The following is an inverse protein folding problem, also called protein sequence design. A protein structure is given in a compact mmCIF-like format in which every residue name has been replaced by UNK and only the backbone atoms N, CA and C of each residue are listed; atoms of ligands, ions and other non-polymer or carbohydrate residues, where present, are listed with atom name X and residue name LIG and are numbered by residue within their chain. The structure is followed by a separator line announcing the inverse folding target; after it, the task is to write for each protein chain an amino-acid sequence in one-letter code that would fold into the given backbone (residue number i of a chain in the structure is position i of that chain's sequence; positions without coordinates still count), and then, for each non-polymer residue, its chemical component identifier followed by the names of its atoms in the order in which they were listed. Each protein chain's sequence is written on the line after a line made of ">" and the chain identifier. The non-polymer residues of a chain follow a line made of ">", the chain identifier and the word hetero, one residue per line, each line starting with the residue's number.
data_IF_435172723359
#
_entry.id   IF_435172723359
#
_cell.length_a   1.000
_cell.length_b   1.000
_cell.length_c   1.000
_cell.angle_alpha   90.00
_cell.angle_beta   90.00
_cell.angle_gamma   90.00
#
_symmetry.space_group_name_H-M   'P 1'
#
loop_
_entity.id
_entity.type
_entity.pdbx_description
1 polymer ?
#
# COMPACT_ATOMS: atom_id res chain seq x y z
N UNK A 1 50.60 10.94 10.60
CA UNK A 1 49.74 11.66 10.63
C UNK A 1 48.35 10.96 11.66
N UNK A 2 48.67 11.21 12.69
CA UNK A 2 48.24 12.35 13.91
C UNK A 2 47.11 13.00 13.00
N UNK A 3 46.01 13.56 13.67
CA UNK A 3 45.66 14.20 15.21
C UNK A 3 44.77 13.70 15.19
N UNK A 4 44.48 12.97 16.95
CA UNK A 4 43.82 13.52 17.97
C UNK A 4 42.86 14.78 17.64
N UNK A 5 41.47 14.86 17.91
CA UNK A 5 40.75 16.08 18.75
C UNK A 5 39.95 15.58 19.63
N UNK A 6 39.79 15.83 21.07
CA UNK A 6 38.81 15.76 21.90
C UNK A 6 37.95 16.99 22.20
N UNK A 7 36.85 16.79 22.38
CA UNK A 7 35.75 18.08 23.29
C UNK A 7 35.46 17.50 23.98
N UNK A 8 35.21 17.37 25.65
CA UNK A 8 34.16 17.08 26.62
C UNK A 8 33.60 18.90 27.42
N UNK A 9 32.41 18.49 27.10
CA UNK A 9 31.56 19.93 27.83
C UNK A 9 31.17 19.44 28.56
N UNK A 10 30.99 18.90 29.77
CA UNK A 10 30.18 19.01 31.03
C UNK A 10 29.26 20.16 31.18
N UNK A 11 27.89 20.43 31.40
CA UNK A 11 27.54 21.51 32.17
C UNK A 11 26.40 20.83 32.97
N UNK A 12 26.42 20.07 34.50
CA UNK A 12 25.71 20.58 35.78
C UNK A 12 24.95 21.72 35.71
N UNK A 13 23.65 21.62 35.82
CA UNK A 13 23.00 22.42 36.00
C UNK A 13 21.71 22.01 36.90
N UNK A 14 21.54 22.09 38.37
CA UNK A 14 21.07 21.77 39.61
C UNK A 14 20.58 22.89 40.23
N UNK A 15 18.99 23.06 39.82
CA UNK A 15 17.58 23.83 40.31
C UNK A 15 17.21 23.54 41.22
N UNK A 16 17.56 23.55 42.55
CA UNK A 16 16.84 23.12 43.35
C UNK A 16 15.65 24.57 43.77
N UNK A 17 14.02 24.25 43.29
CA UNK A 17 13.26 24.83 43.97
C UNK A 17 12.40 24.42 44.75
N UNK A 18 12.43 24.19 46.12
CA UNK A 18 11.14 24.50 47.04
C UNK A 18 10.83 25.13 47.20
N UNK A 19 9.40 25.29 47.31
CA UNK A 19 8.12 26.44 47.69
C UNK A 19 6.42 26.12 47.02
N UNK A 20 5.89 26.07 47.99
CA UNK A 20 4.33 26.45 48.19
C UNK A 20 3.88 24.79 47.51
N UNK A 21 3.29 24.33 48.25
CA UNK A 21 1.63 24.35 49.41
C UNK A 21 0.70 25.13 48.62
N UNK A 22 -0.02 24.50 47.73
CA UNK A 22 -2.03 24.39 48.24
C UNK A 22 -2.26 23.14 47.80
N UNK A 23 -2.97 22.31 48.52
CA UNK A 23 -4.58 21.28 48.12
C UNK A 23 -5.12 22.17 48.04
N UNK A 24 -5.84 21.98 46.53
CA UNK A 24 -7.30 22.29 46.26
C UNK A 24 -7.48 21.10 45.19
N UNK A 25 -7.59 20.09 45.85
CA UNK A 25 -8.80 19.19 45.26
C UNK A 25 -10.07 19.47 44.60
N UNK A 26 -9.94 19.85 43.69
CA UNK A 26 -11.05 19.87 42.37
C UNK A 26 -11.27 19.02 41.14
N UNK A 27 -11.60 17.87 41.92
CA UNK A 27 -12.44 16.80 40.71
C UNK A 27 -13.53 17.44 40.31
N UNK A 28 -13.19 18.11 39.41
CA UNK A 28 -14.11 18.14 37.81
C UNK A 28 -14.39 17.09 37.75
N UNK A 29 -15.27 16.57 37.92
CA UNK A 29 -16.25 15.17 37.75
C UNK A 29 -16.41 15.98 36.20
N UNK A 30 -15.77 16.02 35.17
CA UNK A 30 -16.33 16.17 33.75
C UNK A 30 -17.20 15.45 33.32
N UNK A 31 -18.27 15.31 32.83
CA UNK A 31 -19.42 14.66 32.27
C UNK A 31 -19.04 13.96 31.17
N UNK A 32 -18.98 12.15 31.37
CA UNK A 32 -18.83 11.32 30.68
C UNK A 32 -19.23 11.16 29.25
N UNK A 33 -19.56 12.28 28.59
CA UNK A 33 -20.51 12.47 27.28
C UNK A 33 -19.51 12.60 25.92
N UNK A 34 -18.51 13.62 26.23
CA UNK A 34 -17.15 13.36 25.49
C UNK A 34 -17.02 12.92 24.40
N UNK A 35 -17.06 11.65 25.32
CA UNK A 35 -16.22 9.72 24.79
C UNK A 35 -17.46 9.75 23.81
N UNK A 36 -18.21 9.43 23.96
CA UNK A 36 -20.25 9.09 22.66
C UNK A 36 -19.68 9.59 21.45
N UNK A 37 -19.62 10.88 21.58
CA UNK A 37 -20.08 12.05 20.16
C UNK A 37 -18.42 11.67 19.58
N UNK A 38 -17.48 11.48 19.47
CA UNK A 38 -16.13 11.43 19.03
C UNK A 38 -16.13 10.46 18.05
N UNK A 39 -16.28 9.29 19.27
CA UNK A 39 -16.95 7.79 18.65
C UNK A 39 -17.68 8.09 17.41
N UNK A 40 -19.05 7.90 18.16
CA UNK A 40 -19.97 8.20 16.79
C UNK A 40 -19.88 9.16 15.05
N UNK A 41 -18.86 10.45 15.48
CA UNK A 41 -18.44 10.79 14.63
C UNK A 41 -17.12 10.22 13.84
N UNK A 42 -16.29 9.59 14.29
CA UNK A 42 -15.43 8.43 13.80
C UNK A 42 -16.09 7.23 13.39
N UNK A 43 -16.88 6.82 13.61
CA UNK A 43 -17.53 5.81 12.93
C UNK A 43 -18.41 6.10 11.79
N UNK A 44 -19.01 7.20 11.38
CA UNK A 44 -19.70 7.55 10.81
C UNK A 44 -18.37 7.97 9.37
N UNK A 45 -17.54 9.02 9.80
CA UNK A 45 -16.68 9.05 8.91
C UNK A 45 -16.27 8.10 8.36
N UNK A 46 -15.79 6.70 8.89
CA UNK A 46 -15.19 5.62 8.66
C UNK A 46 -16.31 4.95 7.46
N UNK A 47 -17.42 4.75 7.88
CA UNK A 47 -18.45 4.42 7.03
C UNK A 47 -18.56 5.43 5.33
N UNK A 48 -18.27 6.55 5.56
CA UNK A 48 -18.31 7.36 4.25
C UNK A 48 -17.18 6.91 3.70
N UNK A 49 -16.04 7.09 3.98
CA UNK A 49 -14.64 6.42 3.40
C UNK A 49 -14.66 5.16 2.84
N UNK A 50 -15.53 4.19 3.49
CA UNK A 50 -15.94 2.79 2.67
C UNK A 50 -16.67 2.96 1.95
N UNK A 51 -17.63 3.69 1.38
CA UNK A 51 -18.45 3.94 0.54
C UNK A 51 -17.86 4.81 -0.06
N UNK A 52 -17.00 5.39 -0.07
CA UNK A 52 -16.27 6.24 -1.01
C UNK A 52 -14.86 5.07 -1.50
N UNK A 53 -14.59 4.52 -1.14
CA UNK A 53 -13.78 3.58 -1.50
C UNK A 53 -13.90 2.63 -2.17
N UNK A 54 -15.40 2.05 -1.75
CA UNK A 54 -15.99 1.75 -2.79
C UNK A 54 -16.53 1.63 -4.25
N UNK A 55 -16.93 2.29 -4.36
CA UNK A 55 -17.00 3.79 -5.54
C UNK A 55 -15.81 3.58 -6.36
N UNK A 56 -14.52 4.14 -5.58
CA UNK A 56 -13.25 4.12 -6.04
C UNK A 56 -12.74 2.73 -6.61
N UNK A 57 -13.14 1.55 -6.10
CA UNK A 57 -12.96 0.14 -6.67
C UNK A 57 -13.96 -0.01 -8.08
N UNK A 58 -15.05 0.35 -8.23
CA UNK A 58 -15.84 0.24 -9.22
C UNK A 58 -15.59 0.89 -10.20
N UNK A 59 -15.25 2.14 -9.76
CA UNK A 59 -14.39 2.79 -11.17
C UNK A 59 -13.08 2.08 -12.09
N UNK A 60 -12.63 2.10 -10.94
CA UNK A 60 -11.08 1.74 -11.43
C UNK A 60 -11.06 -0.09 -11.99
N UNK A 61 -12.66 -0.39 -12.54
CA UNK A 61 -12.72 -1.37 -13.55
C UNK A 61 -13.27 -0.99 -14.48
N UNK A 62 -13.24 0.29 -15.09
CA UNK A 62 -13.22 1.27 -16.18
C UNK A 62 -11.71 1.92 -16.37
N UNK A 63 -11.41 2.46 -15.55
CA UNK A 63 -10.80 3.34 -15.76
C UNK A 63 -9.03 3.24 -14.66
N UNK A 64 -8.17 2.78 -15.18
CA UNK A 64 -6.88 2.22 -14.66
C UNK A 64 -5.54 3.42 -14.23
N UNK A 65 -6.66 4.77 -13.97
CA UNK A 65 -5.25 5.87 -13.07
C UNK A 65 -6.03 6.49 -11.64
N UNK A 66 -5.21 7.21 -11.23
CA UNK A 66 -5.78 7.54 -9.68
C UNK A 66 -7.38 9.09 -10.25
N UNK A 67 -6.74 9.28 -11.60
CA UNK A 67 -7.59 10.96 -12.18
C UNK A 67 -8.81 10.70 -12.93
N UNK A 68 -8.74 8.84 -12.97
CA UNK A 68 -10.11 8.97 -13.66
C UNK A 68 -11.02 8.28 -12.39
N UNK A 69 -10.56 8.22 -10.89
CA UNK A 69 -11.20 7.98 -9.85
C UNK A 69 -12.32 9.16 -9.41
N UNK A 70 -13.49 9.05 -9.56
CA UNK A 70 -14.33 9.92 -9.69
C UNK A 70 -14.83 10.36 -7.71
N UNK A 71 -14.47 9.90 -7.09
CA UNK A 71 -14.28 9.80 -5.28
C UNK A 71 -13.24 10.37 -4.73
N UNK A 72 -12.16 10.05 -5.32
CA UNK A 72 -10.36 10.56 -5.25
C UNK A 72 -10.39 11.59 -4.39
N UNK A 73 -11.41 12.80 -4.74
CA UNK A 73 -10.96 13.97 -3.98
C UNK A 73 -11.63 13.77 -2.14
N UNK A 74 -12.79 13.06 -2.70
CA UNK A 74 -14.23 12.77 -1.43
C UNK A 74 -13.23 11.92 -0.47
N UNK A 75 -12.67 10.76 -1.08
CA UNK A 75 -11.54 10.10 0.03
C UNK A 75 -10.81 10.91 0.44
N UNK A 76 -9.92 11.73 0.00
CA UNK A 76 -8.92 12.53 0.29
C UNK A 76 -9.00 13.06 1.60
N UNK A 77 -10.17 14.12 1.30
CA UNK A 77 -11.22 14.81 2.41
C UNK A 77 -11.33 14.20 3.60
N UNK A 78 -11.95 13.41 3.55
CA UNK A 78 -12.68 11.90 4.54
C UNK A 78 -11.27 11.61 5.60
N UNK A 79 -10.12 11.23 5.08
CA UNK A 79 -8.59 10.99 5.60
C UNK A 79 -8.37 11.97 6.17
N UNK A 80 -7.88 12.95 5.27
CA UNK A 80 -7.55 14.23 6.90
C UNK A 80 -8.01 14.12 8.15
N UNK A 81 -9.41 14.17 7.90
CA UNK A 81 -10.39 14.75 9.10
C UNK A 81 -10.24 12.99 10.42
N UNK A 82 -9.51 12.10 9.59
CA UNK A 82 -9.80 10.60 10.68
C UNK A 82 -8.12 10.66 11.27
N UNK A 83 -7.68 10.75 12.99
CA UNK A 83 -6.80 11.04 13.35
C UNK A 83 -6.37 9.62 13.32
N UNK A 84 -7.45 8.66 13.81
CA UNK A 84 -6.82 7.05 14.23
C UNK A 84 -6.64 6.47 12.73
N UNK A 85 -5.51 4.97 13.44
CA UNK A 85 -5.20 4.16 11.97
C UNK A 85 -6.15 3.40 11.55
N UNK A 86 -7.14 4.50 10.72
CA UNK A 86 -8.39 3.31 10.33
C UNK A 86 -8.01 2.67 9.05
N UNK A 87 -6.86 2.68 8.44
CA UNK A 87 -6.59 1.31 7.84
C UNK A 87 -6.47 0.26 7.99
N UNK A 88 -6.37 -0.03 9.57
CA UNK A 88 -6.34 -0.95 10.37
C UNK A 88 -8.02 -1.72 10.43
N UNK A 89 -9.39 -1.04 9.95
CA UNK A 89 -10.35 -1.22 9.78
C UNK A 89 -11.13 -1.82 8.56
N UNK A 90 -10.39 -0.90 7.42
CA UNK A 90 -10.28 -1.17 5.92
C UNK A 90 -9.05 -2.71 5.36
N UNK A 91 -10.60 -3.16 4.64
CA UNK A 91 -10.00 -4.54 3.89
C UNK A 91 -8.71 -3.66 3.03
N UNK A 92 -7.94 -4.90 2.63
CA UNK A 92 -6.65 -4.80 1.65
C UNK A 92 -6.78 -3.96 0.68
N UNK A 93 -8.40 -4.18 -0.18
CA UNK A 93 -8.12 -3.45 -1.50
C UNK A 93 -8.69 -2.16 -1.28
N UNK A 94 -9.57 -1.90 -0.45
CA UNK A 94 -9.62 -0.41 0.30
C UNK A 94 -8.47 -0.11 0.71
N UNK A 95 -7.78 -0.60 1.42
CA UNK A 95 -6.40 0.23 1.64
C UNK A 95 -5.29 0.46 0.53
N UNK A 96 -5.65 -0.11 -0.48
CA UNK A 96 -5.07 0.10 -2.13
C UNK A 96 -5.31 1.65 -2.73
N UNK A 97 -6.54 1.75 -2.55
CA UNK A 97 -6.97 3.43 -2.92
C UNK A 97 -7.02 3.98 -1.82
N UNK A 98 -6.98 3.72 -0.75
CA UNK A 98 -6.58 5.29 0.62
C UNK A 98 -4.73 5.14 0.30
N UNK A 99 -4.47 4.08 0.38
CA UNK A 99 -2.65 4.30 0.30
C UNK A 99 -2.17 5.10 -1.44
N UNK A 100 -2.81 4.74 -2.13
CA UNK A 100 -2.53 5.63 -3.68
C UNK A 100 -3.04 7.37 -3.64
N UNK A 101 -4.02 7.06 -3.06
CA UNK A 101 -4.97 8.73 -3.39
C UNK A 101 -4.22 9.34 -2.28
N UNK A 102 -3.85 8.79 -1.00
CA UNK A 102 -3.21 9.58 0.24
C UNK A 102 -1.61 9.11 0.73
N UNK A 103 -0.30 9.11 -0.15
CA UNK A 103 0.74 8.45 -0.08
C UNK A 103 1.52 8.72 0.95
N UNK A 104 0.82 9.67 2.13
CA UNK A 104 1.56 9.94 3.50
C UNK A 104 1.21 8.63 4.61
N UNK A 105 -0.32 8.39 3.94
CA UNK A 105 -0.49 6.75 4.46
C UNK A 105 0.81 5.03 4.73
N UNK A 106 1.08 5.64 3.22
CA UNK A 106 2.27 4.23 3.65
C UNK A 106 3.13 4.29 4.23
N UNK A 107 3.83 5.74 4.88
CA UNK A 107 4.42 6.02 6.23
C UNK A 107 4.29 5.79 7.39
N UNK A 108 2.53 5.42 7.45
CA UNK A 108 2.47 5.60 8.96
C UNK A 108 1.84 3.97 9.18
N UNK A 109 1.04 3.34 8.12
CA UNK A 109 1.10 1.98 8.20
C UNK A 109 2.32 0.65 8.35
N UNK A 110 1.76 -0.51 8.72
CA UNK A 110 2.50 -1.12 8.46
C UNK A 110 2.95 -2.06 7.24
N UNK A 111 4.57 -2.15 7.09
CA UNK A 111 4.90 -2.30 5.86
C UNK A 111 4.13 -4.01 5.40
N UNK A 112 3.48 -4.92 6.30
CA UNK A 112 3.05 -5.69 5.70
C UNK A 112 1.28 -5.76 5.41
N UNK A 113 0.85 -3.95 5.75
CA UNK A 113 -0.77 -4.35 5.81
C UNK A 113 -0.27 -3.09 4.29
N UNK A 114 0.52 -2.68 3.70
CA UNK A 114 1.38 -1.79 2.72
C UNK A 114 1.43 -3.24 1.62
N UNK A 115 1.97 -4.45 1.62
CA UNK A 115 2.28 -5.15 0.77
C UNK A 115 1.11 -5.89 0.54
N UNK A 116 0.25 -6.44 1.15
CA UNK A 116 -1.27 -6.95 1.45
C UNK A 116 -2.15 -5.95 0.54
N UNK A 117 -1.89 -5.20 0.31
CA UNK A 117 -2.84 -4.33 -0.11
C UNK A 117 -2.82 -3.88 -1.74
N UNK A 118 -1.35 -4.09 -1.82
CA UNK A 118 -0.91 -3.99 -3.36
C UNK A 118 -1.25 -5.43 -4.11
N UNK A 119 -0.80 -6.52 -3.03
CA UNK A 119 -0.78 -7.88 -3.73
C UNK A 119 -2.19 -8.14 -4.17
N UNK A 120 -3.23 -7.98 -3.62
CA UNK A 120 -4.76 -8.11 -3.32
C UNK A 120 -5.25 -6.90 -4.31
N UNK A 121 -4.45 -5.84 -4.47
CA UNK A 121 -5.02 -4.92 -5.74
C UNK A 121 -4.49 -5.61 -6.91
N UNK A 122 -3.47 -6.24 -7.30
CA UNK A 122 -2.92 -6.88 -8.71
C UNK A 122 -3.45 -8.13 -8.98
N UNK A 123 -4.06 -8.88 -7.63
CA UNK A 123 -4.75 -9.96 -8.26
C UNK A 123 -6.34 -9.29 -8.68
N UNK A 124 -6.93 -8.36 -8.24
CA UNK A 124 -8.06 -8.03 -8.75
C UNK A 124 -8.66 -6.68 -9.27
N UNK A 125 -7.56 -5.83 -9.42
CA UNK A 125 -7.52 -4.44 -10.86
C UNK A 125 -7.36 -5.54 -11.85
N UNK A 126 -8.08 -4.48 -13.31
CA UNK A 126 -7.50 -4.65 -14.35
C UNK A 126 -6.12 -4.80 -14.54
N UNK A 127 -5.69 -5.23 -15.27
CA UNK A 127 -4.17 -5.16 -15.72
C UNK A 127 -3.36 -3.80 -15.61
N UNK A 128 -3.88 -3.11 -16.67
CA UNK A 128 -3.58 -1.76 -16.85
C UNK A 128 -2.89 -1.03 -15.86
N UNK A 129 -3.69 -1.33 -14.53
CA UNK A 129 -2.72 -0.72 -13.49
C UNK A 129 -1.42 -0.96 -12.94
N UNK A 130 -0.71 -2.13 -13.66
CA UNK A 130 0.71 -2.38 -13.27
C UNK A 130 1.57 -2.34 -14.68
N UNK A 131 1.22 -2.32 -15.70
CA UNK A 131 1.47 -2.52 -17.08
C UNK A 131 1.97 -3.90 -17.50
N UNK A 132 2.69 -4.34 -18.59
CA UNK A 132 2.85 -5.55 -19.18
C UNK A 132 3.70 -6.36 -18.96
N UNK A 133 3.33 -7.85 -18.55
CA UNK A 133 4.97 -8.62 -18.07
C UNK A 133 5.88 -8.35 -19.12
N UNK A 134 7.38 -8.46 -18.43
CA UNK A 134 8.52 -7.71 -19.02
C UNK A 134 8.63 -6.68 -19.85
N UNK A 135 7.42 -5.80 -19.45
CA UNK A 135 7.11 -4.14 -19.91
C UNK A 135 7.64 -3.33 -18.81
N UNK A 136 7.69 -1.94 -19.23
CA UNK A 136 7.79 -1.06 -18.26
C UNK A 136 6.93 -0.88 -17.23
N UNK A 137 7.12 -0.95 -16.12
CA UNK A 137 5.70 -0.85 -14.79
C UNK A 137 5.08 0.84 -15.27
N UNK A 138 3.30 0.80 -14.66
CA UNK A 138 2.86 1.60 -14.77
C UNK A 138 3.46 2.02 -12.96
N UNK A 139 2.62 3.66 -13.03
CA UNK A 139 2.88 4.22 -12.24
C UNK A 139 2.71 3.36 -10.68
N UNK A 140 1.49 2.96 -10.55
CA UNK A 140 1.71 1.45 -9.59
C UNK A 140 2.11 0.69 -9.02
N UNK A 141 2.24 0.22 -10.38
CA UNK A 141 3.79 -0.41 -10.71
C UNK A 141 5.13 -0.24 -9.80
N UNK A 142 5.24 0.35 -10.48
CA UNK A 142 6.82 1.45 -9.60
C UNK A 142 6.42 1.59 -8.23
N UNK A 143 5.68 2.02 -7.92
CA UNK A 143 5.09 1.76 -6.34
C UNK A 143 4.98 0.80 -5.81
N UNK A 144 4.84 -0.56 -6.33
CA UNK A 144 4.87 -1.86 -5.67
C UNK A 144 6.18 -2.18 -5.83
N UNK A 145 7.15 -1.82 -6.77
CA UNK A 145 8.51 -2.26 -6.70
C UNK A 145 9.53 -1.55 -5.35
N UNK A 146 8.78 -0.70 -5.12
CA UNK A 146 9.50 0.07 -3.51
C UNK A 146 9.22 -0.17 -2.28
N UNK A 147 7.75 -1.20 -2.46
CA UNK A 147 7.71 -1.42 -0.99
C UNK A 147 8.41 -2.95 -0.16
N UNK A 148 8.97 -2.52 0.97
CA UNK A 148 9.76 -3.44 1.51
C UNK A 148 9.16 -4.99 2.38
N UNK A 149 9.69 -5.77 1.72
CA UNK A 149 9.08 -7.53 1.95
C UNK A 149 7.43 -7.62 0.90
N UNK A 150 8.23 -7.11 -0.43
CA UNK A 150 6.61 -7.40 -1.27
C UNK A 150 6.92 -8.66 -2.18
N UNK A 151 7.81 -9.00 -2.26
CA UNK A 151 8.65 -10.39 -2.48
C UNK A 151 7.76 -11.52 -2.18
N UNK A 152 7.82 -11.69 -0.37
CA UNK A 152 6.94 -12.66 0.04
C UNK A 152 5.49 -13.00 -0.67
N UNK A 153 4.59 -12.13 -0.94
CA UNK A 153 3.32 -11.53 -1.19
C UNK A 153 3.07 -12.14 -2.85
N UNK A 154 4.23 -11.68 -4.15
CA UNK A 154 4.42 -12.14 -4.79
C UNK A 154 4.71 -13.25 -5.22
N UNK A 155 5.47 -14.01 -4.23
CA UNK A 155 5.70 -15.64 -4.49
C UNK A 155 4.62 -16.11 -4.49
N UNK A 156 3.49 -16.09 -3.29
CA UNK A 156 2.63 -16.54 -3.71
C UNK A 156 1.36 -16.35 -4.79
N UNK A 157 1.24 -15.43 -5.45
CA UNK A 157 1.02 -14.85 -6.82
C UNK A 157 1.81 -15.75 -7.65
N UNK A 158 2.68 -16.10 -7.64
CA UNK A 158 3.59 -17.32 -8.88
C UNK A 158 2.57 -18.87 -8.99
N UNK A 159 1.25 -18.77 -8.01
CA UNK A 159 0.29 -19.82 -8.49
C UNK A 159 -1.06 -19.77 -9.66
N UNK A 160 -1.17 -18.69 -9.41
CA UNK A 160 -1.99 -18.07 -9.71
C UNK A 160 -1.87 -17.87 -11.15
N UNK A 161 -2.92 -18.48 -11.84
CA UNK A 161 -3.22 -19.19 -12.81
C UNK A 161 -4.75 -18.42 -14.00
N UNK A 162 -5.02 -17.38 -12.79
CA UNK A 162 -6.30 -16.57 -13.66
C UNK A 162 -5.41 -15.48 -14.91
N UNK A 163 -6.34 -15.49 -16.12
CA UNK A 163 -6.00 -14.79 -17.19
C UNK A 163 -5.63 -13.05 -16.21
N UNK A 164 -4.47 -12.47 -17.56
CA UNK A 164 -4.22 -10.94 -17.37
C UNK A 164 -5.96 -10.44 -18.06
N UNK A 165 -6.12 -8.96 -17.58
CA UNK A 165 -7.22 -8.33 -18.16
C UNK A 165 -7.08 -7.28 -17.88
N UNK A 166 -6.60 -6.98 -19.23
CA UNK A 166 -6.60 -5.62 -19.89
C UNK A 166 -7.92 -4.71 -20.34
N UNK A 167 -7.82 -3.24 -19.87
CA UNK A 167 -8.72 -2.40 -20.74
C UNK A 167 -8.09 -2.07 -21.90
N UNK A 168 -7.19 -1.56 -22.32
CA UNK A 168 -6.21 -1.00 -23.77
C UNK A 168 -6.52 -2.33 -24.67
N UNK A 169 -6.85 -1.97 -25.32
CA UNK A 169 -7.23 -3.18 -26.67
C UNK A 169 -5.62 -3.53 -27.24
N UNK A 170 -5.13 -3.51 -27.25
CA UNK A 170 -3.76 -3.39 -27.32
C UNK A 170 -2.94 -4.67 -26.72
N UNK A 171 -3.17 -3.90 -25.46
CA UNK A 171 -2.68 -5.23 -24.32
C UNK A 171 -3.48 -6.53 -24.05
N UNK A 172 -4.89 -5.57 -23.95
CA UNK A 172 -5.74 -7.02 -24.41
C UNK A 172 -5.54 -8.56 -25.09
N UNK A 173 -5.22 -7.77 -26.53
CA UNK A 173 -4.72 -8.63 -27.56
C UNK A 173 -3.44 -9.17 -27.66
N UNK A 174 -2.51 -8.92 -26.79
CA UNK A 174 -1.29 -9.43 -26.80
C UNK A 174 -1.51 -10.39 -25.37
N UNK A 175 -2.38 -10.60 -24.35
CA UNK A 175 -2.81 -11.30 -23.32
C UNK A 175 -3.66 -12.74 -24.01
N UNK A 176 -4.00 -12.57 -25.14
CA UNK A 176 -4.87 -13.52 -25.66
C UNK A 176 -3.80 -14.80 -26.59
N UNK A 177 -3.05 -14.08 -27.43
CA UNK A 177 -1.58 -14.60 -28.08
C UNK A 177 -0.92 -14.81 -27.13
N UNK A 178 -0.16 -14.45 -25.91
CA UNK A 178 0.59 -15.34 -25.18
C UNK A 178 0.05 -15.70 -24.10
N UNK A 179 -1.15 -15.75 -23.63
CA UNK A 179 -2.01 -16.36 -22.57
C UNK A 179 -1.58 -15.98 -21.27
N UNK A 180 -1.07 -14.66 -21.12
CA UNK A 180 -0.39 -13.93 -20.00
C UNK A 180 -1.36 -14.49 -18.63
N UNK A 181 -0.95 -14.54 -17.42
CA UNK A 181 -1.68 -15.17 -16.25
C UNK A 181 -0.96 -13.59 -15.26
N UNK A 182 -1.59 -13.96 -14.01
CA UNK A 182 -1.81 -12.97 -12.94
C UNK A 182 -0.27 -13.66 -12.32
N UNK A 183 0.02 -14.70 -12.88
CA UNK A 183 1.77 -15.47 -12.08
C UNK A 183 2.92 -15.04 -12.74
N UNK A 184 2.56 -14.89 -14.61
CA UNK A 184 3.39 -13.90 -15.75
C UNK A 184 3.64 -11.99 -14.67
N UNK A 185 2.77 -11.91 -14.30
CA UNK A 185 2.87 -10.22 -13.87
C UNK A 185 3.78 -10.56 -12.26
N UNK A 186 3.45 -11.39 -11.83
CA UNK A 186 4.25 -11.32 -10.11
C UNK A 186 5.36 -12.11 -10.27
N UNK A 187 5.74 -12.93 -11.50
CA UNK A 187 7.07 -13.44 -12.06
C UNK A 187 8.01 -12.05 -12.55
N UNK A 188 7.57 -11.38 -13.42
CA UNK A 188 7.58 -10.28 -13.94
C UNK A 188 8.31 -9.08 -12.64
N UNK A 189 7.81 -8.63 -12.10
CA UNK A 189 8.01 -7.84 -10.50
C UNK A 189 9.21 -8.54 -9.85
N UNK A 190 8.86 -9.73 -9.60
CA UNK A 190 10.14 -10.54 -8.68
C UNK A 190 11.58 -10.49 -9.66
N UNK A 191 11.72 -10.85 -10.91
CA UNK A 191 12.62 -10.83 -11.72
C UNK A 191 13.38 -8.96 -11.64
N UNK A 192 12.12 -8.30 -11.71
CA UNK A 192 12.47 -7.08 -11.70
C UNK A 192 13.73 -6.64 -10.53
N UNK A 193 13.18 -6.82 -9.36
CA UNK A 193 13.43 -6.50 -7.61
C UNK A 193 14.54 -7.26 -7.73
N UNK A 194 15.03 -8.18 -8.58
CA UNK A 194 16.38 -9.12 -8.96
C UNK A 194 17.51 -8.73 -9.33
N UNK A 195 17.14 -7.45 -10.54
CA UNK A 195 17.86 -6.99 -11.81
C UNK A 195 17.95 -7.32 -13.07
N UNK A 196 16.98 -8.57 -13.01
CA UNK A 196 16.59 -9.34 -14.66
C UNK A 196 15.15 -8.97 -15.48
N UNK A 197 15.36 -9.86 -16.39
CA UNK A 197 14.53 -9.62 -17.26
C UNK A 197 13.55 -10.26 -17.52
N UNK A 198 12.47 -10.14 -17.18
CA UNK A 198 11.34 -11.15 -17.96
C UNK A 198 10.85 -11.17 -18.98
N UNK A 199 11.16 -12.34 -19.85
CA UNK A 199 10.94 -12.60 -21.16
C UNK A 199 9.47 -13.13 -21.74
N UNK A 200 8.51 -12.03 -21.61
CA UNK A 200 6.82 -12.21 -21.80
C UNK A 200 6.25 -12.67 -22.81
N UNK A 201 7.15 -12.93 -24.34
CA UNK A 201 7.38 -13.12 -25.24
C UNK A 201 7.27 -14.97 -25.84
N UNK A 202 8.46 -15.19 -24.62
CA UNK A 202 8.31 -16.57 -24.56
C UNK A 202 7.82 -17.39 -24.36
N UNK A 203 7.66 -18.99 -24.83
CA UNK A 203 6.65 -19.89 -24.83
C UNK A 203 6.34 -19.88 -23.40
N UNK A 204 4.78 -20.78 -23.30
CA UNK A 204 4.27 -20.90 -22.28
C UNK A 204 5.13 -21.87 -21.20
N UNK A 205 5.35 -22.39 -21.69
CA UNK A 205 6.13 -23.63 -21.28
C UNK A 205 7.62 -23.28 -20.39
N UNK A 206 8.49 -22.23 -21.30
CA UNK A 206 9.18 -21.63 -20.88
C UNK A 206 9.30 -20.40 -19.38
N UNK A 207 7.91 -19.59 -19.71
CA UNK A 207 7.53 -19.09 -18.58
C UNK A 207 7.30 -19.73 -17.00
N UNK A 208 6.30 -20.86 -17.36
CA UNK A 208 6.64 -21.85 -16.61
C UNK A 208 7.35 -22.17 -15.78
N UNK A 209 8.53 -22.63 -16.46
CA UNK A 209 9.94 -22.92 -15.55
C UNK A 209 10.57 -21.65 -14.78
N UNK A 210 10.76 -20.89 -15.22
CA UNK A 210 11.27 -19.35 -14.80
C UNK A 210 9.94 -19.76 -13.45
N UNK A 211 8.75 -19.04 -13.41
CA UNK A 211 8.14 -19.28 -12.43
C UNK A 211 8.33 -20.50 -11.39
N UNK A 212 8.48 -21.31 -11.83
CA UNK A 212 8.89 -22.75 -10.51
C UNK A 212 10.08 -22.34 -10.40
N UNK A 213 11.01 -21.73 -10.66
CA UNK A 213 12.74 -21.46 -10.30
C UNK A 213 11.95 -20.41 -9.09
N UNK A 214 11.86 -19.13 -9.46
CA UNK A 214 11.11 -18.11 -8.65
C UNK A 214 10.64 -19.37 -6.97
N UNK A 215 9.81 -20.02 -7.65
CA UNK A 215 9.25 -20.36 -6.58
C UNK A 215 10.64 -20.90 -5.45
N UNK A 216 10.97 -21.89 -5.97
CA UNK A 216 12.07 -22.46 -5.13
C UNK A 216 13.26 -21.68 -5.08
N UNK A 217 13.62 -20.36 -5.06
CA UNK A 217 14.56 -19.60 -4.48
C UNK A 217 14.06 -18.48 -3.49
N UNK A 218 12.30 -18.56 -3.40
CA UNK A 218 11.94 -17.73 -2.38
C UNK A 218 10.99 -18.39 -1.07
N UNK A 219 11.65 -19.62 -1.08
CA UNK A 219 11.27 -20.57 0.10
C UNK A 219 12.55 -20.73 1.14
#
# INVERSE_FOLDING_TARGET
>A
MLIRNLLIILSVGITLGLGGFWLSNSQAILPNNYTHTTLLAQETMLKKLKSALDKCIKDSRSYFSLEGLKERETVKNIIQQIDDPFWEKLNPLENFFALEIVPEIKQKASPNTVAQAYCTALEQLPSDWWGLPGGTPSESGEHLLKIPNIQACLSQLLNNTNSLNYLDGEARTLTKVHQWQISDLAASFLLTLSDQEYSADASVEERNIIKKQLQNSNQ
#
